data_IF_214407099056
#
_entry.id   IF_214407099056
#
_cell.length_a   1.000
_cell.length_b   1.000
_cell.length_c   1.000
_cell.angle_alpha   90.00
_cell.angle_beta   90.00
_cell.angle_gamma   90.00
#
_symmetry.space_group_name_H-M   'P 1'
#
loop_
_entity.id
_entity.type
_entity.pdbx_description
1 polymer ?
#
# COMPACT_ATOMS: atom_id res chain seq x y z
N UNK A 1 -21.08 -35.64 18.98
CA UNK A 1 -19.18 -36.15 19.47
C UNK A 1 -18.62 -36.95 19.19
N UNK A 2 -17.18 -36.83 18.23
CA UNK A 2 -16.30 -35.77 18.14
C UNK A 2 -15.88 -35.78 17.11
N UNK A 3 -15.89 -34.62 15.87
CA UNK A 3 -15.06 -34.63 14.86
C UNK A 3 -15.34 -33.21 14.70
N UNK A 4 -15.70 -32.27 15.22
CA UNK A 4 -15.68 -30.42 14.60
C UNK A 4 -14.36 -29.87 15.71
N UNK A 5 -13.46 -30.44 16.63
CA UNK A 5 -12.72 -29.82 17.45
C UNK A 5 -11.17 -29.72 16.84
N UNK A 6 -10.73 -30.39 16.24
CA UNK A 6 -9.22 -30.50 15.67
C UNK A 6 -9.10 -29.10 14.77
N UNK A 7 -9.91 -28.67 14.07
CA UNK A 7 -10.03 -27.29 12.95
C UNK A 7 -9.47 -26.27 13.44
N UNK A 8 -10.42 -25.93 14.56
CA UNK A 8 -9.97 -24.72 15.16
C UNK A 8 -9.16 -24.32 15.98
N UNK A 9 -7.89 -25.23 15.94
CA UNK A 9 -6.88 -24.86 16.65
C UNK A 9 -5.49 -24.29 15.70
N UNK A 10 -5.39 -24.22 14.18
CA UNK A 10 -4.59 -24.30 13.25
C UNK A 10 -4.64 -23.23 12.65
N UNK A 11 -5.46 -21.94 12.74
CA UNK A 11 -6.14 -20.76 12.12
C UNK A 11 -7.38 -20.11 12.65
N UNK A 12 -6.86 -19.00 13.46
CA UNK A 12 -7.50 -18.46 14.30
C UNK A 12 -8.25 -17.20 13.50
N UNK A 13 -8.27 -16.84 12.66
CA UNK A 13 -8.55 -16.31 11.61
C UNK A 13 -9.63 -16.58 10.76
N UNK A 14 -10.17 -17.75 10.98
CA UNK A 14 -11.51 -18.17 9.86
C UNK A 14 -12.59 -18.35 10.38
N UNK A 15 -13.27 -16.64 10.40
CA UNK A 15 -15.00 -16.73 10.91
C UNK A 15 -15.61 -18.09 10.02
N UNK A 16 -16.77 -18.12 11.01
CA UNK A 16 -17.99 -19.06 10.49
C UNK A 16 -18.54 -18.19 9.17
N UNK A 17 -18.48 -18.75 8.20
CA UNK A 17 -19.58 -18.17 7.08
C UNK A 17 -21.10 -18.99 7.15
N UNK A 18 -21.72 -18.15 8.50
CA UNK A 18 -22.85 -18.49 8.54
C UNK A 18 -24.10 -17.58 7.91
N UNK A 19 -24.07 -17.30 6.74
CA UNK A 19 -25.10 -16.37 5.85
C UNK A 19 -26.60 -16.95 6.27
N UNK A 20 -27.20 -16.69 7.48
CA UNK A 20 -28.45 -17.07 7.35
C UNK A 20 -29.50 -15.99 6.42
N UNK A 21 -29.78 -17.01 5.72
CA UNK A 21 -31.37 -16.53 4.72
C UNK A 21 -32.30 -16.94 5.56
N UNK A 22 -32.43 -15.56 6.08
CA UNK A 22 -34.03 -15.42 6.55
C UNK A 22 -35.04 -15.47 5.27
N UNK A 23 -35.50 -16.46 5.03
CA UNK A 23 -36.14 -16.43 3.22
C UNK A 23 -37.63 -15.73 3.93
N UNK A 24 -37.85 -14.27 3.37
CA UNK A 24 -39.71 -14.08 3.33
C UNK A 24 -40.01 -14.89 2.56
N UNK A 25 -41.24 -15.72 2.86
CA UNK A 25 -41.63 -16.57 1.79
C UNK A 25 -42.49 -15.67 0.79
N UNK A 26 -42.56 -15.91 -0.76
CA UNK A 26 -42.85 -15.32 -2.26
C UNK A 26 -42.30 -14.69 -2.37
N UNK A 27 -40.82 -14.96 -3.42
CA UNK A 27 -40.59 -14.74 -4.47
C UNK A 27 -40.20 -16.13 -5.24
N UNK A 28 -40.47 -16.25 -6.90
CA UNK A 28 -40.77 -17.09 -7.41
C UNK A 28 -39.60 -17.17 -9.09
N UNK A 29 -37.93 -16.74 -8.05
CA UNK A 29 -37.00 -17.31 -8.91
C UNK A 29 -35.75 -17.07 -7.92
N UNK A 30 -35.51 -17.88 -7.65
CA UNK A 30 -33.81 -17.39 -7.23
C UNK A 30 -33.09 -18.98 -7.57
N UNK A 31 -32.34 -18.28 -8.87
CA UNK A 31 -31.51 -19.02 -9.95
C UNK A 31 -29.87 -19.50 -8.85
N UNK A 32 -30.11 -20.67 -9.31
CA UNK A 32 -29.00 -21.28 -8.41
C UNK A 32 -27.98 -20.65 -8.14
N UNK A 33 -27.32 -20.32 -7.24
CA UNK A 33 -26.12 -20.01 -6.63
C UNK A 33 -25.40 -21.27 -6.65
N UNK A 34 -24.27 -21.71 -7.37
CA UNK A 34 -23.04 -21.86 -7.40
C UNK A 34 -22.59 -22.62 -5.96
N UNK A 35 -23.14 -23.33 -5.47
CA UNK A 35 -22.21 -23.95 -4.13
C UNK A 35 -20.98 -24.14 -4.68
N UNK A 36 -19.66 -23.69 -4.86
CA UNK A 36 -18.00 -24.45 -4.86
C UNK A 36 -17.56 -24.79 -3.91
N UNK A 37 -17.70 -26.09 -3.75
CA UNK A 37 -17.27 -26.80 -2.64
C UNK A 37 -15.91 -26.60 -2.08
N UNK A 38 -15.89 -26.75 -0.54
CA UNK A 38 -14.37 -26.24 0.16
C UNK A 38 -13.18 -26.91 -0.40
N UNK A 39 -13.46 -28.32 -1.04
CA UNK A 39 -12.13 -28.74 -1.53
C UNK A 39 -11.90 -28.13 -3.18
N UNK A 40 -12.96 -27.54 -3.63
CA UNK A 40 -12.55 -27.26 -5.34
C UNK A 40 -12.14 -25.59 -4.82
N UNK A 41 -12.02 -24.96 -3.92
CA UNK A 41 -11.49 -24.02 -3.28
C UNK A 41 -10.29 -24.15 -2.89
N UNK A 42 -9.53 -25.09 -2.36
CA UNK A 42 -8.14 -25.54 -1.93
C UNK A 42 -8.12 -26.26 -2.71
N UNK A 43 -8.64 -26.72 -4.08
CA UNK A 43 -7.71 -27.49 -5.31
C UNK A 43 -7.62 -26.21 -6.25
N UNK A 44 -7.84 -25.07 -6.34
CA UNK A 44 -7.72 -23.51 -7.12
C UNK A 44 -6.08 -23.09 -6.25
N UNK A 45 -7.00 -22.77 -4.69
CA UNK A 45 -5.52 -22.31 -4.15
C UNK A 45 -4.12 -23.32 -4.25
N UNK A 46 -4.14 -24.13 -4.03
CA UNK A 46 -3.17 -25.32 -4.41
C UNK A 46 -2.47 -24.82 -5.89
N UNK A 47 -3.21 -25.05 -6.82
CA UNK A 47 -2.90 -24.70 -7.98
C UNK A 47 -2.69 -23.39 -8.31
N UNK A 48 -2.66 -22.33 -8.00
CA UNK A 48 -2.00 -21.05 -7.56
C UNK A 48 -0.99 -21.16 -7.25
N UNK A 49 -0.86 -21.62 -5.50
CA UNK A 49 0.52 -21.78 -5.49
C UNK A 49 1.36 -22.66 -5.78
N UNK A 50 1.36 -23.66 -6.58
CA UNK A 50 2.27 -24.59 -7.21
C UNK A 50 2.84 -23.48 -8.56
N UNK A 51 1.82 -23.06 -9.19
CA UNK A 51 1.87 -22.44 -10.25
C UNK A 51 2.84 -21.15 -10.09
N UNK A 52 2.64 -20.05 -8.91
CA UNK A 52 3.43 -19.51 -8.63
C UNK A 52 5.19 -19.61 -8.18
N UNK A 53 4.97 -20.57 -7.56
CA UNK A 53 6.33 -21.78 -7.01
C UNK A 53 6.55 -21.72 -7.85
N UNK A 54 6.65 -22.40 -9.23
CA UNK A 54 7.29 -23.13 -10.67
C UNK A 54 7.93 -21.33 -11.34
N UNK A 55 7.05 -20.64 -11.73
CA UNK A 55 7.38 -19.58 -12.03
C UNK A 55 8.27 -18.61 -11.36
N UNK A 56 8.60 -18.55 -10.33
CA UNK A 56 9.52 -17.85 -9.41
C UNK A 56 10.78 -18.59 -9.48
N UNK A 57 10.78 -20.00 -9.14
CA UNK A 57 12.05 -20.81 -9.58
C UNK A 57 12.54 -20.39 -11.01
N UNK A 58 11.79 -20.59 -12.16
CA UNK A 58 12.21 -20.29 -13.46
C UNK A 58 12.78 -18.97 -13.46
N UNK A 59 12.26 -17.79 -12.73
CA UNK A 59 12.98 -16.78 -12.91
C UNK A 59 13.96 -16.15 -11.86
N UNK A 60 13.82 -17.10 -10.51
CA UNK A 60 15.49 -16.75 -9.88
C UNK A 60 17.08 -17.68 -10.71
N UNK A 61 16.63 -18.55 -11.25
CA UNK A 61 17.68 -19.44 -12.34
C UNK A 61 18.24 -18.99 -13.60
N UNK A 62 17.49 -17.91 -13.84
CA UNK A 62 17.73 -16.90 -14.99
C UNK A 62 17.98 -15.70 -14.33
N UNK A 63 17.69 -15.36 -13.63
CA UNK A 63 18.23 -13.80 -13.10
C UNK A 63 19.39 -12.93 -13.17
N UNK A 64 19.04 -11.89 -13.79
CA UNK A 64 20.21 -10.85 -13.14
C UNK A 64 20.80 -10.47 -12.13
N UNK A 65 21.95 -9.91 -12.05
CA UNK A 65 21.95 -9.13 -10.96
C UNK A 65 21.37 -8.32 -10.56
N UNK A 66 20.54 -7.45 -11.21
CA UNK A 66 19.72 -6.32 -11.11
C UNK A 66 18.24 -6.85 -11.05
N UNK A 67 17.86 -8.18 -11.42
CA UNK A 67 16.60 -9.04 -11.20
C UNK A 67 16.42 -9.84 -9.21
N UNK A 68 18.02 -9.81 -9.15
CA UNK A 68 17.89 -10.23 -7.84
C UNK A 68 17.79 -9.30 -6.66
N UNK A 69 18.24 -8.00 -7.30
CA UNK A 69 18.43 -7.15 -6.52
C UNK A 69 17.01 -6.30 -6.16
N UNK A 70 16.07 -6.29 -7.33
CA UNK A 70 14.64 -5.65 -7.45
C UNK A 70 14.02 -7.08 -6.49
N UNK A 71 14.04 -8.46 -7.06
CA UNK A 71 13.45 -9.46 -6.14
C UNK A 71 13.38 -9.60 -4.16
N UNK A 72 14.67 -8.94 -4.19
CA UNK A 72 15.43 -8.84 -2.77
C UNK A 72 14.56 -8.18 -2.08
N UNK A 73 14.60 -6.45 -2.37
CA UNK A 73 13.98 -5.47 -2.14
C UNK A 73 12.26 -5.46 -1.83
N UNK A 74 11.75 -6.74 -2.69
CA UNK A 74 10.04 -6.95 -2.75
C UNK A 74 9.91 -7.65 -1.57
N UNK A 75 11.28 -8.75 -1.49
CA UNK A 75 10.89 -9.43 -0.04
C UNK A 75 10.74 -9.08 1.01
N UNK A 76 11.74 -8.29 1.14
CA UNK A 76 12.22 -7.55 2.38
C UNK A 76 11.18 -6.60 2.61
N UNK A 77 10.37 -5.90 1.78
CA UNK A 77 8.76 -4.94 1.99
C UNK A 77 7.44 -6.43 2.51
N UNK A 78 7.95 -7.48 1.90
CA UNK A 78 6.53 -8.20 2.04
C UNK A 78 6.88 -8.86 3.36
N UNK A 79 8.31 -9.17 3.82
CA UNK A 79 8.49 -10.06 4.97
C UNK A 79 8.42 -9.42 6.31
N UNK A 80 8.40 -7.73 6.32
CA UNK A 80 8.30 -7.14 7.15
C UNK A 80 7.05 -7.16 8.18
N UNK A 81 7.39 -8.35 9.35
CA UNK A 81 6.56 -8.79 10.24
C UNK A 81 5.89 -7.65 11.37
N UNK A 82 6.51 -6.31 11.07
CA UNK A 82 6.52 -5.22 12.01
C UNK A 82 5.18 -4.26 11.32
N UNK A 83 4.23 -4.98 10.62
CA UNK A 83 3.07 -3.66 9.78
C UNK A 83 2.30 -4.73 9.09
N UNK A 84 1.65 -5.62 9.65
CA UNK A 84 0.34 -5.93 9.00
C UNK A 84 -0.44 -4.81 8.88
N UNK A 85 -0.46 -3.57 8.88
CA UNK A 85 -1.43 -2.60 8.97
C UNK A 85 -0.86 -1.56 7.93
N UNK A 86 0.32 -1.77 7.42
CA UNK A 86 1.08 -1.22 6.59
C UNK A 86 0.55 -1.47 5.30
N UNK A 87 0.18 -0.03 4.26
CA UNK A 87 0.08 -0.40 2.88
C UNK A 87 0.98 -1.19 2.42
N UNK A 88 0.30 -1.86 1.31
CA UNK A 88 1.45 -2.65 0.45
C UNK A 88 1.79 -1.42 -0.92
N UNK A 89 1.93 -0.61 -0.36
CA UNK A 89 2.93 0.78 -1.72
C UNK A 89 3.96 1.01 -0.57
N UNK A 90 3.62 1.34 0.82
CA UNK A 90 4.72 1.86 1.71
C UNK A 90 5.81 0.53 1.62
N UNK A 91 5.04 -0.86 1.48
CA UNK A 91 5.78 -1.72 2.01
C UNK A 91 7.04 -2.02 0.94
N UNK A 92 6.85 -1.94 -0.62
CA UNK A 92 6.85 -2.26 -1.73
C UNK A 92 8.13 -1.01 -2.06
N UNK A 93 7.86 -0.06 -1.54
CA UNK A 93 9.01 1.21 -1.75
C UNK A 93 9.93 1.40 -0.75
N UNK A 94 9.80 0.16 0.31
CA UNK A 94 10.59 0.85 1.95
C UNK A 94 10.20 1.93 2.41
N UNK A 95 8.91 2.58 2.63
CA UNK A 95 8.46 4.17 2.80
C UNK A 95 8.89 4.03 4.44
N UNK A 96 9.77 4.77 4.39
CA UNK A 96 9.76 5.08 6.42
C UNK A 96 9.53 6.86 6.70
N UNK A 97 8.60 6.94 7.28
CA UNK A 97 8.26 7.71 8.40
C UNK A 97 8.66 8.43 9.27
N UNK A 98 8.70 9.75 9.07
CA UNK A 98 8.79 9.87 10.93
C UNK A 98 7.72 11.42 10.87
N UNK A 99 6.60 11.40 12.34
CA UNK A 99 6.00 12.48 12.16
C UNK A 99 6.10 13.93 13.11
N UNK A 100 6.20 14.50 13.34
CA UNK A 100 6.97 15.84 14.12
C UNK A 100 6.08 16.91 14.29
N UNK A 101 5.28 17.71 15.55
CA UNK A 101 4.86 19.28 15.31
C UNK A 101 4.54 19.42 13.89
N UNK A 102 3.08 18.41 13.49
CA UNK A 102 2.39 18.64 12.22
C UNK A 102 3.41 18.51 10.51
N UNK A 103 4.47 18.24 11.12
CA UNK A 103 5.10 17.74 9.70
C UNK A 103 5.53 16.43 9.57
N UNK A 104 5.85 16.34 8.33
CA UNK A 104 6.28 14.91 8.26
C UNK A 104 7.52 14.48 7.01
N UNK A 105 8.65 13.66 7.88
CA UNK A 105 9.23 13.82 6.99
C UNK A 105 9.11 11.68 6.43
N UNK A 106 9.32 11.62 4.87
CA UNK A 106 9.17 10.15 4.45
C UNK A 106 10.48 9.90 3.18
N UNK A 107 10.78 8.89 3.75
CA UNK A 107 12.30 8.66 2.81
C UNK A 107 12.18 7.45 1.82
N UNK A 108 12.79 7.50 0.70
CA UNK A 108 12.68 6.06 0.03
C UNK A 108 13.91 5.96 -0.37
N UNK A 109 14.41 4.64 -0.63
CA UNK A 109 15.91 4.02 -0.75
C UNK A 109 15.57 4.10 -2.88
N UNK A 110 16.96 4.88 -3.08
CA UNK A 110 16.75 4.51 -4.71
C UNK A 110 17.29 3.00 -5.06
N UNK A 111 16.49 2.36 -5.32
CA UNK A 111 16.79 1.05 -6.07
C UNK A 111 16.38 0.82 -7.65
N UNK A 112 16.98 -0.28 -7.90
CA UNK A 112 16.50 -0.28 -9.40
C UNK A 112 14.98 -0.44 -9.56
N UNK A 113 13.99 -0.92 -8.74
CA UNK A 113 12.79 -0.86 -9.24
C UNK A 113 12.20 0.72 -9.20
N UNK A 114 12.53 1.13 -8.84
CA UNK A 114 12.29 2.76 -8.91
C UNK A 114 13.07 3.62 -9.97
N UNK A 115 13.67 3.16 -10.64
CA UNK A 115 14.73 3.55 -11.59
C UNK A 115 13.60 3.61 -12.90
N UNK A 116 13.77 4.65 -13.78
CA UNK A 116 13.16 4.71 -15.03
C UNK A 116 13.75 4.33 -16.19
N UNK A 117 13.79 4.22 -17.83
CA UNK A 117 14.57 4.18 -18.64
C UNK A 117 16.06 4.81 -19.02
N UNK A 118 16.10 5.84 -18.67
CA UNK A 118 17.31 6.60 -18.55
C UNK A 118 18.21 6.44 -16.97
N UNK A 119 17.77 5.57 -16.11
CA UNK A 119 18.82 5.30 -14.73
C UNK A 119 18.55 6.76 -13.67
N UNK A 120 17.51 7.27 -13.68
CA UNK A 120 17.01 8.26 -12.79
C UNK A 120 16.02 7.83 -11.82
N UNK A 121 15.37 8.12 -10.95
CA UNK A 121 13.84 8.12 -10.09
C UNK A 121 12.93 8.16 -11.17
N UNK A 122 11.79 7.53 -11.19
CA UNK A 122 10.73 7.88 -12.04
C UNK A 122 10.11 8.99 -11.45
N UNK A 123 9.52 9.84 -12.04
CA UNK A 123 8.97 10.87 -11.68
C UNK A 123 7.53 10.38 -11.16
N UNK A 124 6.53 9.34 -11.56
CA UNK A 124 5.52 8.76 -11.04
C UNK A 124 5.19 8.27 -9.83
N UNK A 125 6.96 7.55 -9.27
CA UNK A 125 7.16 6.95 -8.14
C UNK A 125 7.50 8.21 -7.36
N UNK A 126 8.41 9.43 -7.45
CA UNK A 126 8.13 10.32 -6.88
C UNK A 126 6.98 11.46 -6.28
N UNK A 127 5.73 11.45 -7.11
CA UNK A 127 4.69 11.69 -7.15
C UNK A 127 4.05 10.86 -5.90
N UNK A 128 4.30 9.42 -6.43
CA UNK A 128 3.52 8.65 -5.36
C UNK A 128 4.21 8.68 -3.73
N UNK A 129 5.89 9.10 -3.75
CA UNK A 129 6.04 9.41 -2.17
C UNK A 129 5.71 10.43 -1.88
N UNK A 130 5.52 11.86 -2.63
CA UNK A 130 4.76 12.71 -2.10
C UNK A 130 3.70 12.69 -1.36
N UNK A 131 2.54 12.09 -2.36
CA UNK A 131 1.15 11.83 -2.05
C UNK A 131 1.41 10.91 -1.11
N UNK A 132 1.98 9.78 -0.60
CA UNK A 132 1.63 9.03 0.43
C UNK A 132 2.17 9.98 1.92
N UNK A 133 3.16 10.83 1.83
CA UNK A 133 3.76 11.47 2.73
C UNK A 133 2.64 12.69 3.33
N UNK A 134 1.87 13.31 2.15
CA UNK A 134 1.63 14.42 2.71
C UNK A 134 0.16 14.14 2.86
N UNK A 135 -0.39 12.98 2.13
CA UNK A 135 -1.31 11.97 2.73
C UNK A 135 -1.70 11.20 4.11
N UNK A 136 -0.37 11.13 4.33
CA UNK A 136 -0.17 10.65 5.98
C UNK A 136 -0.44 11.41 6.96
N UNK A 137 -0.03 12.54 6.53
CA UNK A 137 0.17 13.66 7.31
C UNK A 137 -1.54 13.95 7.54
N UNK A 138 -2.34 14.25 6.58
CA UNK A 138 -3.02 15.20 6.75
C UNK A 138 -4.35 13.66 6.89
N UNK A 139 -4.67 12.60 6.96
CA UNK A 139 -4.97 12.01 7.58
C UNK A 139 -5.01 11.55 9.27
N UNK A 140 -3.28 11.62 9.38
CA UNK A 140 -2.82 11.90 11.30
C UNK A 140 -3.66 12.89 11.72
N UNK A 141 -4.00 14.02 10.59
CA UNK A 141 -4.56 15.44 11.32
C UNK A 141 -5.51 15.60 11.62
N UNK A 142 -6.36 13.98 10.61
CA UNK A 142 -7.75 14.59 11.23
C UNK A 142 -8.51 13.18 11.51
N UNK A 143 -7.50 12.01 11.81
CA UNK A 143 -8.04 10.85 12.40
C UNK A 143 -8.84 11.35 13.82
N UNK A 144 -8.33 12.42 14.96
CA UNK A 144 -9.00 12.26 15.91
C UNK A 144 -10.25 13.07 15.91
N UNK A 145 -10.59 13.34 15.14
CA UNK A 145 -11.69 13.99 14.73
C UNK A 145 -12.91 13.05 14.29
N UNK A 146 -12.53 11.48 14.26
CA UNK A 146 -13.05 10.39 13.78
C UNK A 146 -13.34 10.61 11.64
N UNK A 147 -12.39 11.67 11.30
CA UNK A 147 -12.02 11.65 9.82
C UNK A 147 -11.09 11.09 9.03
N UNK A 148 -11.04 11.25 7.62
CA UNK A 148 -10.16 10.84 7.06
C UNK A 148 -10.01 11.53 6.27
N UNK A 149 -8.71 12.01 5.71
CA UNK A 149 -8.39 12.30 4.40
C UNK A 149 -7.88 11.96 3.37
N UNK A 150 -8.58 12.27 1.68
CA UNK A 150 -8.73 11.74 0.66
C UNK A 150 -7.99 12.95 -0.36
N UNK A 151 -6.97 12.28 -0.92
CA UNK A 151 -6.49 13.50 -1.84
C UNK A 151 -7.42 13.68 -3.57
N UNK A 152 -7.54 15.00 -3.19
CA UNK A 152 -8.30 15.52 -4.25
C UNK A 152 -7.81 15.91 -5.74
N UNK A 153 -6.59 16.49 -5.55
CA UNK A 153 -5.75 17.20 -6.61
C UNK A 153 -4.39 16.80 -5.89
N UNK A 154 -3.18 16.60 -6.49
CA UNK A 154 -2.02 17.21 -6.34
C UNK A 154 -1.18 17.63 -7.30
N UNK A 155 -0.49 18.41 -7.49
CA UNK A 155 0.34 19.27 -9.02
C UNK A 155 2.12 18.95 -7.83
N UNK A 156 2.55 18.41 -8.77
CA UNK A 156 4.18 18.16 -8.87
C UNK A 156 5.14 18.58 -9.56
N UNK A 157 5.78 19.55 -9.39
CA UNK A 157 6.50 20.21 -10.17
C UNK A 157 8.36 19.52 -10.12
N UNK A 158 8.61 19.02 -11.24
CA UNK A 158 9.94 18.58 -11.19
C UNK A 158 10.99 19.42 -11.37
N UNK A 159 11.78 19.69 -10.49
CA UNK A 159 13.29 20.67 -10.71
C UNK A 159 14.46 20.08 -11.19
N UNK A 160 14.91 18.53 -10.62
CA UNK A 160 15.75 18.41 -10.86
C UNK A 160 16.27 17.06 -10.92
N UNK A 161 16.66 16.00 -11.70
CA UNK A 161 16.77 14.59 -11.64
C UNK A 161 17.26 14.13 -10.47
N UNK A 162 16.23 13.19 -9.96
CA UNK A 162 16.52 12.48 -8.07
C UNK A 162 17.63 11.44 -8.94
N UNK A 163 18.79 11.47 -7.91
CA UNK A 163 20.00 10.35 -7.53
C UNK A 163 20.38 10.04 -6.36
N UNK A 164 21.45 9.41 -6.52
CA UNK A 164 22.02 9.14 -4.91
C UNK A 164 21.48 7.89 -4.65
N UNK A 165 21.38 7.34 -2.86
CA UNK A 165 21.36 6.11 -2.47
C UNK A 165 19.47 6.11 -1.70
N UNK A 166 18.93 7.48 -1.95
CA UNK A 166 17.63 7.80 -0.86
C UNK A 166 17.25 9.16 -1.45
N UNK A 167 15.77 9.54 -1.15
CA UNK A 167 15.13 10.27 -1.29
C UNK A 167 14.56 10.62 -0.05
N UNK A 168 14.13 11.76 0.43
CA UNK A 168 13.55 12.43 1.74
C UNK A 168 12.37 13.31 0.94
N UNK A 169 11.39 13.09 1.28
CA UNK A 169 10.52 13.96 1.34
C UNK A 169 9.84 14.37 2.60
N UNK A 170 9.57 16.03 2.55
CA UNK A 170 9.33 16.48 3.72
C UNK A 170 8.13 17.38 3.31
N UNK A 171 7.25 16.94 3.98
CA UNK A 171 5.37 17.92 4.07
C UNK A 171 5.08 18.37 5.28
N UNK A 172 4.16 19.64 4.98
CA UNK A 172 3.94 20.53 5.80
C UNK A 172 2.82 20.64 5.60
N UNK A 173 1.58 21.06 6.59
CA UNK A 173 0.06 21.83 6.11
C UNK A 173 0.41 23.23 5.93
N UNK A 174 -0.01 23.43 5.05
CA UNK A 174 -0.38 25.02 4.20
C UNK A 174 -1.53 25.43 4.93
N UNK A 175 -2.74 24.77 4.80
CA UNK A 175 -3.79 25.34 5.18
C UNK A 175 -4.76 24.15 5.98
N UNK A 176 -5.40 24.20 6.84
CA UNK A 176 -6.40 23.42 7.43
C UNK A 176 -7.96 23.98 7.48
N UNK A 177 -8.76 23.67 6.57
CA UNK A 177 -10.07 23.80 6.86
C UNK A 177 -10.72 22.84 7.28
N UNK A 178 -12.29 23.10 7.27
CA UNK A 178 -12.96 22.34 8.22
C UNK A 178 -13.50 20.81 7.33
N UNK A 179 -13.57 21.33 5.81
CA UNK A 179 -14.18 20.26 4.48
C UNK A 179 -12.86 20.09 3.51
N UNK A 180 -11.12 20.87 3.75
CA UNK A 180 -10.43 20.60 3.29
C UNK A 180 -9.37 21.23 3.73
N UNK A 181 -7.85 20.31 3.15
CA UNK A 181 -6.89 20.86 3.68
C UNK A 181 -5.86 20.98 2.42
N UNK A 182 -5.16 21.59 2.78
CA UNK A 182 -3.66 21.78 1.54
C UNK A 182 -2.42 21.85 2.10
N UNK A 183 -1.47 20.81 1.23
CA UNK A 183 -0.58 20.20 2.12
C UNK A 183 0.71 20.77 1.37
N UNK A 184 1.94 20.97 1.61
CA UNK A 184 3.11 21.00 0.67
C UNK A 184 3.86 19.97 0.99
N UNK A 185 4.97 19.69 -0.16
CA UNK A 185 5.62 18.81 -0.55
C UNK A 185 6.83 18.78 -0.71
N UNK A 186 7.95 18.64 -0.19
CA UNK A 186 9.15 18.92 -0.95
C UNK A 186 10.31 17.68 -0.75
N UNK A 187 10.86 17.13 -2.38
CA UNK A 187 11.72 15.99 -2.44
C UNK A 187 13.00 16.29 -2.21
N UNK A 188 14.36 15.66 -1.44
CA UNK A 188 14.96 16.10 -2.07
C UNK A 188 16.29 14.56 -1.90
N UNK A 189 17.44 15.07 -2.76
CA UNK A 189 18.46 14.23 -2.61
C UNK A 189 18.73 13.82 -1.56
N UNK A 190 20.11 12.60 -1.60
CA UNK A 190 21.08 12.49 -0.25
C UNK A 190 21.61 13.71 0.05
N UNK A 191 22.28 14.46 -0.75
CA UNK A 191 23.00 15.39 -1.03
C UNK A 191 22.33 17.17 -0.98
N UNK A 192 21.13 16.86 -0.49
CA UNK A 192 20.06 17.92 0.05
C UNK A 192 19.53 18.63 -1.39
N UNK A 193 20.05 18.19 -2.55
CA UNK A 193 19.50 18.67 -3.69
C UNK A 193 17.99 18.54 -3.72
N UNK A 194 17.02 20.05 -3.74
CA UNK A 194 15.43 19.65 -4.77
C UNK A 194 15.29 19.04 -5.56
N UNK A 195 14.87 18.20 -5.62
CA UNK A 195 14.37 17.57 -6.77
C UNK A 195 13.18 17.45 -7.28
N UNK A 196 12.16 17.71 -6.17
CA UNK A 196 10.58 17.97 -6.65
C UNK A 196 10.39 18.91 -5.51
N UNK A 197 8.69 19.55 -5.71
CA UNK A 197 7.96 20.57 -5.29
C UNK A 197 6.68 20.17 -5.49
N UNK A 198 5.71 20.58 -4.65
CA UNK A 198 4.03 19.60 -4.59
C UNK A 198 3.60 20.34 -3.49
N UNK A 199 2.08 20.84 -4.58
CA UNK A 199 0.82 21.11 -3.38
C UNK A 199 0.02 20.15 -3.67
N UNK A 200 -0.81 19.65 -2.77
CA UNK A 200 -1.66 18.51 -2.74
C UNK A 200 -3.14 19.21 -2.38
N UNK A 201 -4.29 18.71 -2.42
CA UNK A 201 -5.66 19.36 -2.11
C UNK A 201 -5.99 18.01 -1.58
N UNK A 202 -6.82 18.01 -0.14
CA UNK A 202 -7.45 16.70 0.56
C UNK A 202 -8.60 17.43 0.36
N UNK A 203 -9.47 16.55 0.54
CA UNK A 203 -10.81 16.49 0.91
C UNK A 203 -10.89 15.53 2.07
N UNK A 204 -11.98 16.18 3.77
CA UNK A 204 -12.06 15.58 4.77
C UNK A 204 -13.33 14.67 4.21
N UNK A 205 -13.80 13.68 5.22
CA UNK A 205 -14.56 12.66 4.53
C UNK A 205 -14.78 12.26 6.30
N UNK A 206 -16.06 11.52 6.74
CA UNK A 206 -16.03 10.71 7.89
C UNK A 206 -15.31 9.14 7.55
N UNK A 207 -14.62 9.02 8.56
CA UNK A 207 -13.34 7.77 7.94
C UNK A 207 -14.71 6.53 7.96
N UNK A 208 -14.63 5.67 7.24
CA UNK A 208 -15.10 4.54 6.46
C UNK A 208 -15.39 3.82 7.58
N UNK A 209 -16.31 3.02 7.92
CA UNK A 209 -16.53 1.58 8.72
C UNK A 209 -16.17 0.49 7.98
N UNK A 210 -14.93 -0.25 7.94
CA UNK A 210 -14.30 -1.35 7.64
C UNK A 210 -15.20 -2.48 7.92
#
# INVERSE_FOLDING_TARGET
>A
MVFCQTWLHLHPQCLPIHTVCRQRKNVPHCTREKRISIIEIVRRYLKVKEYVTKRFKELIENATKKDLEVLTAIFEGLKSEDNAKSPYVNRLYHFEREIKDNTITMTMPISPIVLNSIGITHGGVIATLIDTAIGTLANVTVAPEGNAAVTTDISVRYLRAAKGGKLTCEGTILHKGKKTMVLEGKVYSEDGTLCAHSTGNFFIIPRPQS
#
